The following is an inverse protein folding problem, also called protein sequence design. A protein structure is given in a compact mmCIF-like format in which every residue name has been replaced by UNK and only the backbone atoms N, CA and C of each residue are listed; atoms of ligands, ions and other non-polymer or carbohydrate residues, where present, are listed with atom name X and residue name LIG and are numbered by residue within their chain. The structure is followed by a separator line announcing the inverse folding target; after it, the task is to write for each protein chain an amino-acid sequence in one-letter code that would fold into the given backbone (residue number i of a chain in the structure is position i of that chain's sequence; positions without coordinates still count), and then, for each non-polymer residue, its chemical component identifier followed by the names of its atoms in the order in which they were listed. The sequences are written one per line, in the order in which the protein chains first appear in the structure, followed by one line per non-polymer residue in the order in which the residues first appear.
data_IF_171455467099
#
_entry.id   IF_171455467099
#
_cell.length_a   1.000
_cell.length_b   1.000
_cell.length_c   1.000
_cell.angle_alpha   90.00
_cell.angle_beta   90.00
_cell.angle_gamma   90.00
#
_symmetry.space_group_name_H-M   'P 1'
#
loop_
_entity.id
_entity.type
_entity.pdbx_description
1 polymer ?
#
# COMPACT_ATOMS: atom_id res chain seq x y z
N UNK A 1 32.94 15.77 51.19
CA UNK A 1 32.46 15.14 50.13
C UNK A 1 31.19 15.73 49.08
N UNK A 2 31.24 16.20 48.43
CA UNK A 2 30.71 16.76 47.80
C UNK A 2 29.71 16.20 46.50
N UNK A 3 29.02 15.60 45.85
CA UNK A 3 28.69 14.49 45.36
C UNK A 3 28.14 15.56 43.78
N UNK A 4 29.15 15.13 43.33
CA UNK A 4 29.03 15.12 41.55
C UNK A 4 28.16 15.33 40.82
N UNK A 5 27.64 16.30 39.71
CA UNK A 5 26.74 16.52 39.20
C UNK A 5 26.75 15.64 37.99
N UNK A 6 26.09 14.15 37.45
CA UNK A 6 26.14 13.56 36.12
C UNK A 6 25.26 14.05 35.15
N UNK A 7 25.55 15.27 34.56
CA UNK A 7 24.67 14.95 33.73
C UNK A 7 25.17 13.76 31.93
N UNK A 8 24.12 13.11 32.35
CA UNK A 8 24.14 12.40 30.84
C UNK A 8 24.04 13.08 29.59
N UNK A 9 25.04 13.23 29.43
CA UNK A 9 24.79 14.13 27.75
C UNK A 9 24.39 12.83 26.77
N UNK A 10 23.31 12.66 26.22
CA UNK A 10 22.34 11.91 25.01
C UNK A 10 23.37 12.26 23.94
N UNK A 11 24.19 11.47 23.38
CA UNK A 11 25.26 11.88 22.15
C UNK A 11 23.98 11.57 21.02
N UNK A 12 23.88 13.21 20.35
CA UNK A 12 23.01 13.45 19.26
C UNK A 12 23.36 11.77 18.22
N UNK A 13 22.69 11.10 17.91
CA UNK A 13 23.53 10.07 16.74
C UNK A 13 23.45 10.74 15.44
N UNK A 14 24.72 10.86 14.56
CA UNK A 14 24.41 11.65 13.50
C UNK A 14 23.57 11.10 12.26
N UNK A 15 22.52 11.42 11.63
CA UNK A 15 22.19 10.81 10.86
C UNK A 15 22.74 11.00 9.54
N UNK A 16 23.08 9.74 9.14
CA UNK A 16 24.14 9.76 8.02
C UNK A 16 23.87 10.61 6.66
N UNK A 17 24.29 11.56 5.99
CA UNK A 17 24.05 12.36 4.80
C UNK A 17 22.89 11.86 4.07
N UNK A 18 21.67 12.21 3.45
CA UNK A 18 20.83 11.86 2.73
C UNK A 18 22.32 11.39 1.39
N UNK A 19 21.44 10.20 1.01
CA UNK A 19 22.68 10.19 -0.40
C UNK A 19 21.62 10.54 -1.72
N UNK A 20 21.61 10.98 -2.76
CA UNK A 20 20.95 11.58 -3.39
C UNK A 20 20.27 10.35 -4.40
N UNK A 21 19.17 9.93 -4.34
CA UNK A 21 17.68 9.33 -4.84
C UNK A 21 17.96 9.45 -6.45
N UNK A 22 18.30 8.49 -6.92
CA UNK A 22 18.20 8.58 -8.22
C UNK A 22 17.52 9.23 -9.20
N UNK A 23 15.84 9.27 -8.64
CA UNK A 23 15.24 10.40 -9.41
C UNK A 23 15.42 11.89 -8.87
N UNK A 24 15.93 11.97 -8.28
CA UNK A 24 16.56 13.70 -8.16
C UNK A 24 17.49 14.45 -9.35
N UNK A 25 17.49 13.23 -10.25
CA UNK A 25 18.13 13.58 -11.28
C UNK A 25 17.81 14.54 -12.92
N UNK A 26 16.50 14.37 -12.31
CA UNK A 26 15.11 14.07 -13.61
C UNK A 26 14.28 15.07 -13.00
N UNK A 27 13.42 15.70 -13.96
CA UNK A 27 12.50 17.07 -13.77
C UNK A 27 11.57 16.47 -13.07
N UNK A 28 10.69 17.28 -12.17
CA UNK A 28 9.61 16.83 -11.47
C UNK A 28 8.61 15.90 -12.77
N UNK A 29 8.31 16.66 -13.92
CA UNK A 29 7.27 16.03 -14.85
C UNK A 29 7.69 14.81 -15.54
N UNK A 30 9.04 14.34 -15.17
CA UNK A 30 9.11 12.80 -16.00
C UNK A 30 8.65 11.81 -14.54
N UNK A 31 8.79 12.07 -13.61
CA UNK A 31 8.72 10.88 -12.35
C UNK A 31 7.06 11.01 -12.01
N UNK A 32 6.97 10.03 -11.60
CA UNK A 32 5.72 9.00 -10.98
C UNK A 32 6.20 8.13 -9.71
N UNK A 33 5.30 8.64 -8.79
CA UNK A 33 4.97 8.31 -7.15
C UNK A 33 4.73 7.50 -6.87
N UNK A 34 4.27 5.88 -7.13
CA UNK A 34 2.89 5.19 -6.58
C UNK A 34 3.15 4.59 -5.10
N UNK A 35 2.41 4.67 -4.41
CA UNK A 35 2.06 4.20 -3.34
C UNK A 35 1.03 2.84 -3.16
N UNK A 36 1.31 1.89 -2.87
CA UNK A 36 0.37 0.87 -2.95
C UNK A 36 0.26 -0.18 -1.85
N UNK A 37 -0.73 -0.09 -1.03
CA UNK A 37 -1.29 -0.79 0.73
C UNK A 37 -0.96 -2.26 0.27
N UNK A 38 -0.38 -3.10 0.79
CA UNK A 38 -0.52 -4.61 0.94
C UNK A 38 -0.01 -5.08 -0.18
N UNK A 39 1.01 -4.76 -0.85
CA UNK A 39 0.99 -5.34 -2.12
C UNK A 39 2.27 -6.73 -2.36
N UNK A 40 2.27 -7.11 -1.21
CA UNK A 40 3.11 -8.62 -1.01
C UNK A 40 2.50 -9.74 -1.94
N UNK A 41 0.94 -9.38 -2.74
CA UNK A 41 1.29 -10.75 -3.57
C UNK A 41 -0.41 -10.43 -4.16
N UNK A 42 -1.04 -10.82 -4.83
CA UNK A 42 -2.71 -11.07 -4.77
C UNK A 42 -2.52 -9.74 -6.04
N UNK A 43 -3.49 -8.72 -6.08
CA UNK A 43 -4.27 -7.25 -6.66
C UNK A 43 -2.77 -6.86 -6.34
N UNK A 44 -2.56 -6.32 -5.28
CA UNK A 44 -1.59 -5.22 -5.17
C UNK A 44 -0.07 -5.39 -5.54
N UNK A 45 0.26 -7.07 -5.23
CA UNK A 45 1.02 -7.00 -6.50
C UNK A 45 1.22 -7.07 -8.30
N UNK A 46 0.07 -7.35 -8.37
CA UNK A 46 -0.43 -7.47 -9.59
C UNK A 46 -0.31 -5.92 -10.85
N UNK A 47 -1.07 -5.51 -9.44
CA UNK A 47 -1.31 -3.96 -10.14
C UNK A 47 0.11 -2.98 -10.21
N UNK A 48 0.96 -3.63 -9.25
CA UNK A 48 2.75 -2.91 -9.33
C UNK A 48 3.53 -3.64 -10.75
N UNK A 49 3.04 -4.49 -11.17
CA UNK A 49 3.52 -5.50 -12.08
C UNK A 49 2.87 -4.66 -13.53
N UNK A 50 1.52 -4.35 -13.16
CA UNK A 50 0.55 -3.98 -14.54
C UNK A 50 1.42 -2.23 -14.81
N UNK A 51 1.38 -1.22 -13.91
CA UNK A 51 2.22 0.12 -13.64
C UNK A 51 3.49 -0.23 -14.48
N UNK A 52 4.27 -1.50 -14.13
CA UNK A 52 5.75 -1.44 -14.56
C UNK A 52 5.41 -1.78 -16.13
N UNK A 53 4.48 -2.56 -17.01
CA UNK A 53 4.36 -2.69 -18.31
C UNK A 53 4.29 -1.25 -18.67
N UNK A 54 2.81 -0.75 -17.99
CA UNK A 54 2.14 0.58 -19.09
C UNK A 54 3.16 1.49 -18.87
N UNK A 55 3.94 1.94 -17.82
CA UNK A 55 5.09 2.56 -17.82
C UNK A 55 5.99 2.28 -18.46
N UNK A 56 6.49 0.89 -18.93
CA UNK A 56 7.52 0.59 -20.33
C UNK A 56 6.98 0.88 -21.82
N UNK A 57 5.63 0.97 -21.79
CA UNK A 57 4.81 0.65 -23.40
C UNK A 57 4.98 2.60 -23.57
N UNK A 58 4.82 3.08 -22.17
CA UNK A 58 3.85 4.94 -22.83
C UNK A 58 4.62 5.55 -21.93
N UNK A 59 5.92 5.71 -21.55
CA UNK A 59 6.27 6.66 -20.90
C UNK A 59 7.89 7.36 -21.55
N UNK A 60 8.35 8.64 -21.56
CA UNK A 60 9.30 8.68 -21.99
C UNK A 60 10.51 7.76 -21.54
N UNK A 61 11.84 8.49 -22.54
CA UNK A 61 13.09 6.91 -22.07
C UNK A 61 13.87 8.20 -20.67
N UNK A 62 13.42 9.27 -20.85
CA UNK A 62 13.64 10.08 -19.38
C UNK A 62 13.26 9.72 -18.25
N UNK A 63 11.67 9.26 -18.17
CA UNK A 63 10.89 8.96 -17.15
C UNK A 63 11.45 8.38 -16.56
N UNK A 64 11.00 8.36 -15.12
CA UNK A 64 11.15 7.31 -13.84
C UNK A 64 9.61 6.93 -13.22
N UNK A 65 9.84 5.78 -12.51
CA UNK A 65 9.11 5.19 -11.88
C UNK A 65 9.16 4.69 -10.49
N UNK A 66 8.63 5.17 -9.59
CA UNK A 66 9.01 4.67 -8.09
C UNK A 66 7.90 4.15 -7.41
N UNK A 67 7.97 2.85 -7.47
CA UNK A 67 6.89 1.82 -6.94
C UNK A 67 7.23 1.83 -5.08
N UNK A 68 6.14 2.21 -4.25
CA UNK A 68 6.28 1.99 -3.18
C UNK A 68 5.18 1.02 -2.38
N UNK A 69 5.67 -0.29 -2.97
CA UNK A 69 4.31 -1.50 -2.23
C UNK A 69 4.59 -1.15 -0.42
N UNK A 70 3.65 -1.74 0.24
CA UNK A 70 3.97 -1.92 1.81
C UNK A 70 3.56 -3.12 1.86
N UNK A 71 3.74 -3.69 3.14
CA UNK A 71 4.22 -4.69 3.68
C UNK A 71 4.20 -4.46 5.33
N UNK A 72 3.72 -6.12 5.67
CA UNK A 72 3.01 -5.84 7.33
C UNK A 72 4.65 -6.45 7.83
N UNK A 73 5.82 -6.81 6.75
CA UNK A 73 7.07 -7.34 7.48
C UNK A 73 8.01 -6.93 6.85
N UNK A 74 8.87 -6.44 7.64
CA UNK A 74 10.48 -6.49 5.87
C UNK A 74 10.87 -7.55 5.13
N UNK A 75 10.62 -9.10 5.91
CA UNK A 75 10.86 -10.20 5.08
C UNK A 75 10.32 -10.10 3.99
N UNK A 76 8.73 -9.82 4.29
CA UNK A 76 7.72 -9.50 3.07
C UNK A 76 8.01 -8.75 2.42
N UNK A 77 8.76 -7.12 2.51
CA UNK A 77 9.10 -6.56 1.86
C UNK A 77 10.01 -6.54 1.17
N UNK A 78 11.53 -7.68 1.59
CA UNK A 78 12.65 -7.99 0.87
C UNK A 78 12.38 -8.89 -0.33
N UNK A 79 11.11 -9.64 -0.59
CA UNK A 79 10.24 -10.48 -0.91
C UNK A 79 9.52 -9.88 -2.10
N UNK A 80 9.06 -8.90 -2.33
CA UNK A 80 8.28 -7.72 -2.91
C UNK A 80 9.43 -7.43 -3.97
N UNK A 81 10.45 -7.01 -3.27
CA UNK A 81 10.92 -5.71 -4.29
C UNK A 81 11.70 -7.14 -4.98
N UNK A 82 12.45 -8.44 -4.78
CA UNK A 82 12.95 -8.96 -5.28
C UNK A 82 12.29 -9.54 -6.66
N UNK A 83 10.99 -9.55 -6.41
CA UNK A 83 9.68 -10.59 -7.10
C UNK A 83 9.80 -9.11 -8.10
N UNK A 84 9.16 -7.70 -7.59
CA UNK A 84 9.07 -6.84 -8.77
C UNK A 84 10.35 -6.18 -9.69
N UNK A 85 11.89 -6.20 -9.23
CA UNK A 85 12.77 -6.22 -9.99
C UNK A 85 12.75 -6.99 -10.96
N UNK A 86 13.08 -8.69 -10.41
CA UNK A 86 12.67 -9.69 -11.54
C UNK A 86 11.79 -9.29 -12.98
N UNK A 87 10.77 -8.84 -12.20
CA UNK A 87 9.63 -8.95 -13.05
C UNK A 87 9.70 -7.88 -14.14
N UNK A 88 10.27 -6.34 -13.39
CA UNK A 88 10.84 -5.16 -14.52
C UNK A 88 11.74 -5.78 -15.33
N UNK A 89 13.04 -6.66 -14.97
CA UNK A 89 14.13 -6.84 -15.66
C UNK A 89 13.22 -8.19 -16.84
N UNK A 90 12.65 -8.95 -16.55
CA UNK A 90 11.72 -9.51 -17.59
C UNK A 90 10.66 -9.15 -18.56
N UNK A 91 9.78 -7.72 -18.24
CA UNK A 91 8.86 -7.08 -18.74
C UNK A 91 10.12 -6.25 -19.85
N UNK A 92 10.84 -5.57 -19.35
CA UNK A 92 12.19 -5.18 -20.31
C UNK A 92 12.51 -5.90 -21.45
N UNK A 93 13.11 -6.68 -20.89
CA UNK A 93 13.16 -7.77 -22.03
C UNK A 93 12.55 -8.31 -23.02
N UNK A 94 11.31 -8.73 -22.76
CA UNK A 94 10.06 -8.77 -23.44
C UNK A 94 9.36 -8.13 -24.68
N UNK A 95 9.24 -6.54 -23.47
CA UNK A 95 9.02 -5.33 -24.12
C UNK A 95 9.14 -5.56 -26.01
N UNK A 96 8.23 -5.61 -26.84
CA UNK A 96 8.33 -5.14 -28.40
C UNK A 96 8.24 -4.00 -28.51
N UNK A 97 7.28 -2.83 -27.89
CA UNK A 97 7.66 -1.86 -27.78
C UNK A 97 9.13 -1.27 -27.73
N UNK A 98 9.98 -1.75 -27.18
CA UNK A 98 11.17 -1.41 -26.23
C UNK A 98 12.13 -1.31 -27.58
N UNK A 99 11.73 -2.39 -27.81
CA UNK A 99 12.66 -3.29 -29.28
C UNK A 99 12.64 -2.67 -30.58
N UNK A 100 11.22 -1.90 -30.46
CA UNK A 100 11.35 -0.97 -32.15
C UNK A 100 12.06 0.78 -31.54
N UNK A 101 12.56 1.02 -30.51
CA UNK A 101 13.38 2.34 -30.32
C UNK A 101 14.69 2.62 -30.89
N UNK A 102 15.32 1.81 -31.28
CA UNK A 102 16.42 1.55 -32.32
C UNK A 102 17.80 0.20 -31.86
N UNK A 103 18.61 0.35 -32.58
CA UNK A 103 19.76 -0.52 -32.66
C UNK A 103 20.35 -0.22 -31.45
N UNK A 104 20.45 0.66 -30.94
CA UNK A 104 21.21 1.09 -29.56
C UNK A 104 19.75 0.57 -28.25
N UNK A 105 18.91 0.15 -28.25
CA UNK A 105 18.15 -0.22 -27.07
C UNK A 105 18.80 -1.20 -26.17
N UNK A 106 18.91 -0.62 -24.58
CA UNK A 106 19.23 -1.75 -24.11
C UNK A 106 18.51 -1.76 -22.88
N UNK A 107 18.07 -2.54 -22.51
CA UNK A 107 16.82 -3.55 -21.38
C UNK A 107 17.83 -2.80 -20.17
N UNK A 108 18.60 -2.80 -19.60
CA UNK A 108 19.07 -2.34 -18.56
C UNK A 108 18.66 -0.71 -18.18
N UNK A 109 19.14 -0.34 -19.26
CA UNK A 109 18.22 1.21 -18.89
C UNK A 109 17.46 1.69 -18.79
N UNK A 110 16.27 0.39 -19.06
CA UNK A 110 14.84 0.63 -19.51
C UNK A 110 14.35 0.66 -17.82
N UNK A 111 15.48 -1.07 -17.37
CA UNK A 111 14.99 -1.52 -15.76
C UNK A 111 15.59 -0.39 -15.23
N UNK A 112 17.26 0.71 -15.07
CA UNK A 112 17.35 1.67 -14.25
C UNK A 112 16.54 2.75 -13.79
N UNK A 113 15.62 2.58 -14.85
CA UNK A 113 14.65 4.16 -14.20
C UNK A 113 13.01 3.55 -13.55
N UNK A 114 13.56 2.23 -13.15
CA UNK A 114 12.27 1.60 -12.02
C UNK A 114 12.72 1.39 -10.70
N UNK A 115 12.32 1.94 -10.10
CA UNK A 115 12.66 2.08 -8.13
C UNK A 115 11.58 1.66 -7.48
N UNK A 116 12.07 0.17 -6.92
CA UNK A 116 11.31 0.21 -6.34
C UNK A 116 11.64 0.07 -4.79
N UNK A 117 10.90 0.71 -4.11
CA UNK A 117 11.20 1.34 -2.36
C UNK A 117 9.88 0.53 -1.54
N UNK A 118 10.10 -0.59 -0.91
CA UNK A 118 9.10 -1.55 0.00
C UNK A 118 9.30 -1.08 1.33
N UNK A 119 8.32 -0.70 1.96
CA UNK A 119 8.49 0.08 3.05
C UNK A 119 6.77 -1.17 4.08
N UNK A 120 7.35 -1.22 5.67
CA UNK A 120 6.77 -1.93 6.15
C UNK A 120 5.45 -1.22 7.10
N UNK A 121 4.34 -1.66 6.47
CA UNK A 121 3.18 -0.74 6.91
C UNK A 121 2.19 -1.66 8.11
N UNK A 122 1.44 -1.49 9.11
CA UNK A 122 0.16 -1.88 9.62
C UNK A 122 -0.96 -0.97 9.51
N UNK A 123 -1.66 -1.14 9.09
CA UNK A 123 -3.02 -0.21 8.89
C UNK A 123 -3.90 -0.26 10.22
N UNK A 124 -3.43 -1.38 10.88
CA UNK A 124 -4.27 -1.55 12.57
C UNK A 124 -3.17 -0.93 13.23
N UNK A 125 -2.17 -0.26 13.04
CA UNK A 125 -1.65 0.24 14.51
C UNK A 125 -1.53 2.10 13.86
N UNK A 126 -2.56 2.26 14.09
CA UNK A 126 -2.64 4.01 14.11
C UNK A 126 -1.51 4.78 14.44
N UNK A 127 -0.71 4.67 15.22
CA UNK A 127 0.36 5.37 15.92
C UNK A 127 1.48 4.84 14.87
N UNK A 128 1.88 4.04 14.59
CA UNK A 128 2.67 2.93 13.24
C UNK A 128 2.03 4.19 11.98
N UNK A 129 1.03 4.41 11.69
CA UNK A 129 0.59 4.38 10.59
C UNK A 129 0.95 6.50 10.66
N UNK A 130 1.29 7.08 11.97
CA UNK A 130 1.24 8.53 11.93
C UNK A 130 2.41 8.50 11.42
N UNK A 131 3.27 7.99 12.18
CA UNK A 131 4.82 7.74 12.53
C UNK A 131 5.55 7.52 11.14
N UNK A 132 4.61 6.60 10.20
CA UNK A 132 5.09 6.24 9.11
C UNK A 132 4.91 7.55 8.15
N UNK A 133 3.79 8.31 7.95
CA UNK A 133 2.99 9.24 7.26
C UNK A 133 4.60 10.29 8.12
N UNK A 134 4.59 10.63 8.89
CA UNK A 134 5.42 11.51 9.50
C UNK A 134 6.91 11.43 9.05
N UNK A 135 7.56 10.05 8.48
CA UNK A 135 8.72 9.72 8.06
C UNK A 135 8.75 10.14 6.81
N UNK A 136 7.89 9.50 5.74
CA UNK A 136 7.85 10.18 4.42
C UNK A 136 7.68 11.57 3.76
N UNK A 137 6.75 12.25 4.96
CA UNK A 137 7.14 13.70 4.39
C UNK A 137 8.09 14.50 4.84
N UNK A 138 8.44 14.23 6.07
CA UNK A 138 9.67 15.09 6.53
C UNK A 138 11.03 14.51 7.24
N UNK A 139 10.79 13.38 6.55
CA UNK A 139 12.67 12.53 6.44
C UNK A 139 13.02 11.61 5.64
N UNK A 140 13.90 10.63 5.76
CA UNK A 140 14.47 9.88 4.90
C UNK A 140 13.73 8.20 5.07
N UNK A 141 13.62 7.58 4.18
CA UNK A 141 13.22 6.05 4.02
C UNK A 141 14.11 4.99 3.21
N UNK A 142 14.04 3.94 3.60
CA UNK A 142 15.36 3.33 3.22
C UNK A 142 14.38 1.65 2.78
N UNK A 143 15.06 0.90 1.80
CA UNK A 143 14.36 -0.39 1.68
C UNK A 143 14.86 -1.20 2.83
N UNK A 144 14.45 -2.34 3.22
CA UNK A 144 14.87 -3.46 4.53
C UNK A 144 16.78 -3.46 3.82
N UNK A 145 17.27 -3.87 5.12
CA UNK A 145 18.54 -4.94 5.21
C UNK A 145 18.16 -6.38 4.57
N UNK A 146 19.10 -6.55 3.88
CA UNK A 146 19.44 -8.27 3.22
C UNK A 146 19.22 -8.22 1.51
N UNK A 147 19.57 -7.33 1.03
CA UNK A 147 19.18 -7.21 -0.43
C UNK A 147 20.63 -6.52 -0.87
N UNK A 148 21.55 -7.28 -1.77
CA UNK A 148 22.91 -7.48 -2.61
C UNK A 148 22.76 -6.16 -3.52
N UNK A 149 24.01 -4.81 -3.11
CA UNK A 149 23.64 -3.77 -4.24
C UNK A 149 22.69 -2.90 -4.11
N UNK A 150 21.99 -2.98 -2.57
CA UNK A 150 20.79 -1.93 -2.77
C UNK A 150 20.92 -0.75 -2.23
N UNK A 151 20.81 0.41 -3.55
CA UNK A 151 20.70 1.64 -3.21
C UNK A 151 20.28 2.85 -2.61
N UNK A 152 18.49 2.30 -2.46
CA UNK A 152 17.68 3.40 -2.45
C UNK A 152 17.55 3.20 -0.56
N UNK A 153 18.73 3.86 -0.34
CA UNK A 153 19.11 3.80 1.16
C UNK A 153 18.88 5.63 1.47
N UNK A 154 18.34 5.70 2.70
CA UNK A 154 18.03 7.61 3.10
C UNK A 154 17.49 8.37 2.02
N UNK A 155 17.02 7.66 1.12
CA UNK A 155 16.03 8.60 0.32
C UNK A 155 15.06 9.47 0.61
N UNK A 156 14.56 10.28 0.00
CA UNK A 156 13.65 11.69 0.20
C UNK A 156 11.87 11.43 -0.87
N UNK A 157 11.04 11.27 -0.53
CA UNK A 157 10.02 11.04 -1.02
C UNK A 157 9.31 12.48 -1.11
N UNK A 158 9.63 13.28 -2.41
CA UNK A 158 9.44 14.62 -2.81
C UNK A 158 7.39 14.73 -2.76
N UNK A 159 7.04 13.77 -3.21
CA UNK A 159 5.62 13.76 -3.91
C UNK A 159 5.04 12.27 -3.86
N UNK A 160 3.78 12.39 -3.59
CA UNK A 160 3.45 11.14 -4.78
C UNK A 160 2.07 11.42 -5.43
N UNK A 161 2.03 10.51 -6.29
CA UNK A 161 1.37 10.72 -7.63
C UNK A 161 -0.01 10.31 -7.49
N UNK A 162 0.13 8.75 -6.61
CA UNK A 162 -1.31 7.94 -6.86
C UNK A 162 -0.51 7.59 -5.39
N UNK A 163 -1.96 7.14 -4.28
CA UNK A 163 -2.14 5.92 -2.99
C UNK A 163 -3.33 5.20 -3.28
N UNK A 164 -2.65 3.97 -3.66
CA UNK A 164 -3.40 2.79 -4.00
C UNK A 164 -3.85 2.21 -3.12
N UNK A 165 -5.13 2.04 -2.09
CA UNK A 165 -5.80 1.47 -0.71
C UNK A 165 -5.97 0.20 -0.80
N UNK A 166 -5.12 -0.82 -1.19
CA UNK A 166 -5.43 -2.03 -1.76
C UNK A 166 -5.78 -3.42 -0.78
N UNK A 167 -4.96 -2.85 0.85
CA UNK A 167 -4.65 -3.33 1.98
C UNK A 167 -6.21 -4.57 2.33
N UNK A 168 -6.40 -5.08 2.35
CA UNK A 168 -7.50 -5.89 2.92
C UNK A 168 -7.57 -6.90 3.82
N UNK A 169 -8.15 -7.60 4.91
CA UNK A 169 -8.79 -8.22 6.01
C UNK A 169 -9.60 -8.45 5.84
N UNK A 170 -10.56 -9.77 5.90
CA UNK A 170 -11.65 -10.00 6.23
C UNK A 170 -12.22 -10.76 7.10
N UNK A 171 -11.33 -11.63 8.13
CA UNK A 171 -11.80 -12.22 9.17
C UNK A 171 -12.55 -13.52 8.96
N UNK A 172 -11.91 -14.15 8.40
CA UNK A 172 -12.58 -15.88 7.84
C UNK A 172 -12.25 -16.83 8.75
N UNK A 173 -13.21 -17.68 9.13
CA UNK A 173 -12.79 -19.05 9.68
C UNK A 173 -12.52 -19.85 8.92
N UNK A 174 -12.74 -19.96 7.50
CA UNK A 174 -12.57 -21.27 6.45
C UNK A 174 -13.94 -21.21 5.37
N UNK A 175 -14.29 -21.54 4.87
CA UNK A 175 -15.40 -22.05 3.44
C UNK A 175 -15.73 -23.55 3.71
N UNK A 176 -17.59 -23.11 4.10
CA UNK A 176 -18.21 -24.76 4.08
C UNK A 176 -18.43 -25.07 2.67
N UNK A 177 -17.58 -26.56 2.27
CA UNK A 177 -17.06 -26.43 1.52
C UNK A 177 -17.87 -27.63 0.67
N UNK A 178 -19.14 -28.15 1.50
CA UNK A 178 -20.18 -28.71 0.79
C UNK A 178 -21.23 -27.42 0.56
N UNK A 179 -21.90 -26.59 0.69
CA UNK A 179 -22.45 -25.75 0.33
C UNK A 179 -21.51 -25.05 -1.01
N UNK A 180 -20.02 -24.90 -0.52
CA UNK A 180 -19.30 -24.54 -2.44
C UNK A 180 -19.89 -25.48 -3.47
N UNK A 181 -19.50 -26.44 -3.09
CA UNK A 181 -19.47 -27.64 -3.95
C UNK A 181 -21.09 -27.70 -4.45
N UNK A 182 -22.31 -27.41 -3.74
CA UNK A 182 -23.55 -27.29 -3.94
C UNK A 182 -23.82 -25.53 -4.79
N UNK A 183 -23.11 -24.85 -4.46
CA UNK A 183 -23.24 -23.52 -5.32
C UNK A 183 -22.29 -24.06 -7.26
N UNK A 184 -21.41 -24.51 -7.08
CA UNK A 184 -20.71 -25.03 -7.62
C UNK A 184 -21.80 -25.40 -9.22
N UNK A 185 -22.26 -26.79 -8.43
CA UNK A 185 -23.19 -27.36 -9.36
C UNK A 185 -24.44 -26.77 -10.15
N UNK A 186 -25.05 -26.23 -8.79
CA UNK A 186 -26.53 -25.02 -9.02
C UNK A 186 -26.45 -23.96 -9.34
N UNK A 187 -25.42 -23.30 -9.16
CA UNK A 187 -25.37 -21.73 -10.13
C UNK A 187 -24.04 -21.51 -11.35
N UNK A 188 -23.06 -23.00 -11.28
CA UNK A 188 -22.14 -22.64 -12.08
C UNK A 188 -20.73 -22.13 -11.11
N UNK A 189 -20.10 -22.19 -12.17
CA UNK A 189 -18.70 -21.76 -11.36
C UNK A 189 -18.64 -20.21 -11.71
N UNK A 190 -18.74 -19.49 -12.91
CA UNK A 190 -18.83 -18.01 -12.41
C UNK A 190 -19.33 -17.23 -11.57
N UNK A 191 -20.89 -17.96 -11.14
CA UNK A 191 -21.89 -17.19 -10.43
C UNK A 191 -20.96 -17.72 -8.51
N UNK A 192 -20.46 -18.66 -8.23
CA UNK A 192 -20.07 -19.33 -7.05
C UNK A 192 -18.51 -18.54 -7.51
N UNK A 193 -17.68 -18.32 -8.12
CA UNK A 193 -16.19 -17.60 -8.21
C UNK A 193 -16.66 -16.29 -7.49
N UNK A 194 -17.71 -15.16 -8.56
CA UNK A 194 -18.09 -13.71 -8.30
C UNK A 194 -18.88 -13.41 -7.08
N UNK A 195 -19.73 -14.80 -6.57
CA UNK A 195 -20.83 -14.33 -5.44
C UNK A 195 -20.95 -15.53 -4.25
N UNK A 196 -19.26 -16.00 -3.86
CA UNK A 196 -19.53 -16.92 -3.01
C UNK A 196 -20.25 -16.50 -1.58
N UNK A 197 -21.48 -17.24 -1.39
CA UNK A 197 -22.09 -17.27 -0.70
C UNK A 197 -22.10 -18.83 0.90
N UNK A 198 -20.86 -19.08 0.62
CA UNK A 198 -20.35 -19.86 1.67
C UNK A 198 -19.23 -19.63 2.49
N UNK A 199 -18.50 -18.65 2.33
CA UNK A 199 -17.66 -17.65 3.66
C UNK A 199 -18.31 -18.19 5.01
N UNK A 200 -17.04 -18.42 5.62
CA UNK A 200 -17.57 -18.74 6.78
C UNK A 200 -17.31 -17.18 8.08
N UNK A 201 -17.63 -16.19 7.80
CA UNK A 201 -16.71 -15.17 8.14
C UNK A 201 -17.11 -15.14 9.58
N UNK A 202 -16.06 -13.99 10.40
CA UNK A 202 -16.20 -14.17 12.03
C UNK A 202 -16.54 -12.82 11.70
N UNK A 203 -16.73 -12.48 13.05
CA UNK A 203 -16.80 -10.88 13.69
C UNK A 203 -15.83 -10.07 13.78
N UNK A 204 -15.37 -9.08 13.91
CA UNK A 204 -14.21 -8.19 13.78
C UNK A 204 -13.25 -8.64 14.93
N UNK A 205 -12.65 -8.92 15.21
CA UNK A 205 -11.38 -8.81 16.10
C UNK A 205 -11.96 -7.05 16.93
N UNK A 206 -11.33 -6.54 18.57
CA UNK A 206 -11.08 -5.80 18.95
C UNK A 206 -9.49 -5.57 19.07
N UNK A 207 -9.32 -4.33 18.63
CA UNK A 207 -7.85 -4.09 18.59
C UNK A 207 -7.35 -3.24 19.64
N UNK A 208 -7.80 -2.79 20.74
CA UNK A 208 -8.02 -2.36 22.17
C UNK A 208 -7.80 -3.79 22.98
N UNK A 209 -7.89 -4.90 22.29
CA UNK A 209 -7.57 -6.18 23.11
C UNK A 209 -6.29 -6.85 23.14
N UNK A 210 -5.40 -6.36 21.72
CA UNK A 210 -4.72 -6.85 21.38
C UNK A 210 -3.29 -5.92 22.53
N UNK A 211 -2.79 -6.69 23.36
CA UNK A 211 -1.62 -5.94 24.11
C UNK A 211 -0.38 -4.87 23.18
N UNK A 212 0.09 -5.69 22.46
CA UNK A 212 0.97 -4.84 21.57
C UNK A 212 0.80 -3.70 20.93
N UNK A 213 -0.44 -2.88 20.58
CA UNK A 213 -1.09 -1.78 20.24
C UNK A 213 -1.20 -0.88 21.29
N UNK A 214 -1.51 -1.77 22.36
CA UNK A 214 -1.60 -0.73 23.98
C UNK A 214 -2.81 0.63 23.60
N UNK A 215 -3.84 0.60 22.91
CA UNK A 215 -4.90 1.01 22.53
C UNK A 215 -5.40 1.12 23.77
N UNK A 216 -6.29 2.63 24.01
CA UNK A 216 -6.97 2.96 25.66
C UNK A 216 -8.42 1.42 25.41
N UNK A 217 -9.07 1.70 26.63
CA UNK A 217 -10.48 1.15 26.69
C UNK A 217 -11.24 1.24 25.70
N UNK A 218 -11.80 2.43 25.88
CA UNK A 218 -12.77 3.10 24.67
C UNK A 218 -12.06 4.45 24.00
N UNK A 219 -12.50 4.60 22.89
CA UNK A 219 -13.81 4.06 21.75
C UNK A 219 -12.97 2.64 21.25
N UNK A 220 -13.73 1.93 20.93
CA UNK A 220 -13.60 0.65 20.17
C UNK A 220 -13.18 0.47 18.87
N UNK A 221 -12.48 0.01 18.55
CA UNK A 221 -11.58 -0.26 17.20
C UNK A 221 -11.64 -1.57 17.04
N UNK A 222 -12.31 -2.18 15.98
CA UNK A 222 -12.18 -3.26 15.12
C UNK A 222 -11.26 -3.10 14.17
N UNK A 223 -10.64 -4.90 13.95
CA UNK A 223 -9.47 -4.75 13.23
C UNK A 223 -9.87 -4.77 11.84
N UNK A 224 -10.65 -5.59 11.01
CA UNK A 224 -11.40 -5.49 9.80
C UNK A 224 -11.88 -3.95 9.59
N UNK A 225 -12.25 -3.35 9.93
CA UNK A 225 -12.42 -1.82 9.63
C UNK A 225 -11.36 -0.97 9.81
N UNK A 226 -10.31 -1.32 10.62
CA UNK A 226 -9.09 -0.21 10.92
C UNK A 226 -8.44 -1.12 9.33
N UNK A 227 -8.34 -2.31 9.11
CA UNK A 227 -7.41 -3.35 8.10
C UNK A 227 -8.14 -2.67 6.64
N UNK A 228 -9.48 -2.24 5.85
CA UNK A 228 -9.77 -2.02 4.95
C UNK A 228 -9.76 -0.73 4.95
N UNK A 229 -10.86 -0.13 5.91
CA UNK A 229 -10.92 1.63 5.19
C UNK A 229 -10.19 2.53 6.48
N UNK A 230 -10.39 2.50 7.95
CA UNK A 230 -9.98 3.53 8.78
C UNK A 230 -8.38 4.13 8.74
N UNK A 231 -7.50 2.66 8.39
CA UNK A 231 -5.64 2.69 8.46
C UNK A 231 -5.61 3.50 7.17
N UNK A 232 -6.78 3.53 6.07
CA UNK A 232 -6.18 3.81 4.48
C UNK A 232 -6.64 5.50 4.81
N UNK A 233 -8.02 5.86 5.56
CA UNK A 233 -8.33 6.85 5.60
C UNK A 233 -7.49 7.47 6.23
N UNK A 234 -6.62 7.39 7.46
CA UNK A 234 -5.78 8.01 8.06
C UNK A 234 -4.47 8.62 7.13
N UNK A 235 -4.10 7.12 6.59
CA UNK A 235 -2.57 7.36 6.18
C UNK A 235 -3.12 8.15 4.98
N UNK A 236 -4.27 8.51 4.12
CA UNK A 236 -4.37 9.00 3.03
C UNK A 236 -4.50 10.74 3.52
N UNK A 237 -5.46 10.73 4.41
CA UNK A 237 -5.04 11.94 5.16
C UNK A 237 -3.86 12.73 5.52
N UNK A 238 -3.03 11.84 5.94
CA UNK A 238 -1.56 12.18 6.59
C UNK A 238 -0.88 12.57 5.15
N UNK A 239 -1.02 11.94 4.16
CA UNK A 239 -0.26 12.21 3.21
C UNK A 239 -0.91 13.18 2.05
N UNK A 240 -2.28 13.70 2.44
CA UNK A 240 -2.66 14.75 1.56
C UNK A 240 -1.16 15.82 0.81
N UNK A 241 -0.37 15.90 2.28
CA UNK A 241 0.46 17.29 1.53
C UNK A 241 1.17 16.46 0.46
N UNK A 242 1.64 15.68 0.11
CA UNK A 242 2.50 14.56 -0.83
C UNK A 242 1.75 14.37 -2.02
N UNK A 243 0.15 14.48 -1.73
CA UNK A 243 -0.73 14.30 -3.43
C UNK A 243 -1.26 15.81 -3.68
N UNK A 244 -0.58 16.51 -2.77
CA UNK A 244 -0.92 18.14 -3.45
C UNK A 244 -0.34 18.52 -4.43
N UNK A 245 -0.85 19.79 -5.42
CA UNK A 245 0.35 19.88 -5.69
C UNK A 245 0.12 21.91 -5.93
N UNK A 246 1.00 22.52 -6.56
CA UNK A 246 1.52 23.64 -6.51
C UNK A 246 0.84 24.53 -7.49
N UNK A 247 0.37 23.52 -8.34
CA UNK A 247 -0.27 24.61 -9.85
C UNK A 247 -1.09 24.04 -10.12
N UNK A 248 -2.16 24.26 -10.85
CA UNK A 248 -3.27 23.33 -11.53
C UNK A 248 -3.33 22.71 -12.85
N UNK A 249 -2.10 23.46 -13.52
CA UNK A 249 -1.74 22.70 -14.66
C UNK A 249 -0.88 21.50 -14.31
N UNK A 250 -0.53 20.92 -12.92
CA UNK A 250 0.00 19.21 -12.48
C UNK A 250 -1.03 18.68 -12.55
N UNK A 251 -1.02 17.76 -12.99
CA UNK A 251 -1.92 16.33 -12.67
C UNK A 251 -2.04 16.09 -11.24
N UNK A 252 -3.52 16.33 -10.92
CA UNK A 252 -3.67 15.84 -9.49
C UNK A 252 -3.23 14.78 -8.60
N UNK A 253 -3.11 15.03 -7.64
CA UNK A 253 -2.72 13.66 -6.85
C UNK A 253 -3.98 12.55 -6.16
N UNK A 254 -3.77 11.00 -6.52
CA UNK A 254 -4.96 10.08 -6.76
C UNK A 254 -4.67 9.85 -5.45
N UNK A 255 -6.35 9.22 -4.83
CA UNK A 255 -6.23 8.44 -4.28
C UNK A 255 -7.48 6.85 -4.43
N UNK A 256 -6.72 6.01 -4.92
CA UNK A 256 -7.53 5.11 -5.67
C UNK A 256 -7.84 3.78 -4.22
N UNK A 257 -9.10 4.17 -3.81
CA UNK A 257 -9.57 2.65 -3.23
C UNK A 257 -10.35 0.90 -4.04
N UNK A 258 -9.37 0.06 -3.21
CA UNK A 258 -10.21 -0.80 -3.89
C UNK A 258 -11.52 -1.75 -2.94
N UNK A 259 -12.13 -1.74 -3.38
CA UNK A 259 -13.93 -1.85 -3.04
C UNK A 259 -13.97 -3.40 -3.34
N UNK A 260 -14.74 -4.17 -3.20
CA UNK A 260 -15.63 -5.50 -3.18
C UNK A 260 -16.81 -5.43 -4.29
N UNK A 261 -16.75 -6.65 -4.98
CA UNK A 261 -18.50 -6.95 -5.47
C UNK A 261 -19.48 -7.03 -4.28
N UNK A 262 -18.59 -7.60 -3.51
CA UNK A 262 -19.18 -8.05 -2.49
C UNK A 262 -20.34 -6.53 -1.09
N UNK A 263 -19.91 -5.56 -1.68
CA UNK A 263 -19.93 -4.05 -1.12
C UNK A 263 -21.80 -3.97 -1.27
N UNK A 264 -22.31 -4.86 -1.36
CA UNK A 264 -24.10 -4.68 -1.70
C UNK A 264 -24.83 -3.53 -0.13
N UNK A 265 -25.89 -3.62 -0.57
CA UNK A 265 -26.20 -2.32 0.85
C UNK A 265 -26.72 -3.06 1.68
N UNK A 266 -26.98 -4.27 2.00
CA UNK A 266 -27.78 -5.27 2.84
C UNK A 266 -26.84 -5.31 4.30
N UNK A 267 -25.23 -5.23 4.04
CA UNK A 267 -23.78 -6.02 4.49
C UNK A 267 -23.50 -4.41 5.23
N UNK A 268 -24.02 -3.57 5.45
CA UNK A 268 -23.96 -2.48 5.59
C UNK A 268 -24.88 -1.61 7.07
N UNK A 269 -24.77 -1.34 8.04
CA UNK A 269 -25.42 -0.45 9.21
C UNK A 269 -24.88 0.82 9.51
N UNK A 270 -25.80 2.28 8.73
CA UNK A 270 -25.05 3.19 9.44
C UNK A 270 -25.04 3.43 11.23
N UNK A 271 -25.12 2.82 11.64
CA UNK A 271 -25.31 2.27 13.20
C UNK A 271 -24.26 2.17 13.68
N UNK A 272 -23.55 1.05 12.99
CA UNK A 272 -22.69 -0.15 12.95
C UNK A 272 -21.46 0.19 12.20
N UNK A 273 -20.88 1.10 11.71
CA UNK A 273 -20.33 1.75 10.75
C UNK A 273 -18.89 0.51 10.68
N UNK A 274 -18.46 -0.03 11.86
CA UNK A 274 -17.30 -1.20 12.49
C UNK A 274 -17.60 -2.64 12.07
N UNK A 275 -19.15 -2.31 12.02
CA UNK A 275 -19.34 -4.12 11.98
C UNK A 275 -19.08 -5.35 12.85
N UNK A 276 -19.45 -4.39 14.71
CA UNK A 276 -19.20 -5.13 15.66
C UNK A 276 -19.99 -5.88 16.29
N UNK A 277 -21.42 -6.40 15.37
CA UNK A 277 -22.35 -7.03 15.80
C UNK A 277 -22.60 -8.07 14.53
N UNK A 278 -22.21 -8.11 13.72
CA UNK A 278 -22.38 -9.02 12.56
C UNK A 278 -21.45 -9.95 11.68
N UNK A 279 -21.47 -10.74 11.09
CA UNK A 279 -20.25 -11.58 10.54
C UNK A 279 -19.92 -11.05 9.50
N UNK A 280 -20.64 -10.08 8.88
CA UNK A 280 -20.20 -10.01 7.32
C UNK A 280 -19.01 -8.19 7.41
N UNK A 281 -18.41 -8.24 8.43
CA UNK A 281 -17.44 -7.22 8.54
C UNK A 281 -16.31 -6.61 7.35
N UNK A 282 -16.33 -7.54 6.80
CA UNK A 282 -15.68 -7.39 5.13
C UNK A 282 -16.27 -6.85 4.35
N UNK A 283 -17.56 -6.95 4.55
CA UNK A 283 -18.50 -6.85 3.09
C UNK A 283 -18.63 -5.46 3.66
N UNK A 284 -19.04 -5.30 4.70
CA UNK A 284 -19.77 -3.86 5.49
C UNK A 284 -18.60 -2.78 5.22
N UNK A 285 -17.42 -3.13 5.78
CA UNK A 285 -16.39 -2.04 5.65
C UNK A 285 -16.18 -1.64 3.97
N UNK A 286 -16.18 -3.20 3.03
CA UNK A 286 -15.81 -2.77 1.38
C UNK A 286 -17.38 -1.52 1.39
N UNK A 287 -18.54 -1.95 1.71
CA UNK A 287 -19.62 -0.91 1.53
C UNK A 287 -19.50 0.83 2.00
N UNK A 288 -18.82 0.04 3.29
CA UNK A 288 -18.17 1.93 3.65
C UNK A 288 -17.12 2.67 2.78
N UNK A 289 -16.43 1.98 2.98
CA UNK A 289 -15.48 2.60 1.51
C UNK A 289 -16.07 2.76 -0.32
N UNK A 290 -16.96 2.46 -0.62
CA UNK A 290 -17.85 2.81 -1.69
C UNK A 290 -18.70 4.56 -1.30
N UNK A 291 -19.40 4.50 0.14
CA UNK A 291 -19.95 5.42 0.85
C UNK A 291 -18.98 6.56 0.86
N UNK A 292 -17.85 6.60 1.35
CA UNK A 292 -16.31 6.84 1.57
C UNK A 292 -16.38 7.91 0.31
N UNK A 293 -15.72 7.10 -0.83
CA UNK A 293 -15.51 7.56 -2.26
C UNK A 293 -16.29 8.00 -2.78
N UNK A 294 -17.78 7.90 -2.66
CA UNK A 294 -18.80 8.61 -3.83
C UNK A 294 -19.27 9.76 -3.10
N UNK A 295 -19.61 10.14 -1.43
CA UNK A 295 -19.52 11.16 -1.03
C UNK A 295 -18.57 12.28 -0.65
N UNK A 296 -17.38 11.35 -0.71
CA UNK A 296 -16.22 12.62 -0.88
C UNK A 296 -16.37 14.18 -1.20
N UNK A 297 -17.44 14.17 -1.62
CA UNK A 297 -18.21 15.81 -2.23
C UNK A 297 -18.65 16.77 -1.58
N UNK A 298 -18.29 16.87 -0.46
CA UNK A 298 -18.40 17.63 0.77
C UNK A 298 -17.90 18.03 1.34
#
# INVERSE_FOLDING_TARGET
MPLGSEKAAMAATKTAPAEPAPWESVSAHEQLFVLITGANSGIGLGTAQALIDDFLATRSLNSHLIVIPTTRSGSKSLETIRQLREYATKAAKTSKVLSRAGADYKWEDAVSRIHILSLTLDLCDLRGIRDFAHKLRYGTVSNPEGLEGEYLRNVRIPRLDSIICNAAFGGWAGMNYFAAIWSFFTKGIIQTATWPDFKLSLPTCLLNERPVLNYPVKPLLGEVFCACVFGHYMLAHKLLPLLSRSSENEAPGRIIWSSSLEAVRKVFDVNDMQCFTRPEAYESCKRLTDLLCLSSSL
#
